data_IF_617799127754
#
_entry.id   IF_617799127754
#
_cell.length_a   1.000
_cell.length_b   1.000
_cell.length_c   1.000
_cell.angle_alpha   90.00
_cell.angle_beta   90.00
_cell.angle_gamma   90.00
#
_symmetry.space_group_name_H-M   'P 1'
#
loop_
_entity.id
_entity.type
_entity.pdbx_description
1 polymer ?
#
# COMPACT_ATOMS: atom_id res chain seq x y z
N UNK A 1 -3.29 -17.56 3.84
CA UNK A 1 -1.93 -16.95 3.90
C UNK A 1 -1.08 -17.18 2.62
N UNK A 2 -0.42 -15.82 2.80
CA UNK A 2 0.68 -15.56 1.13
C UNK A 2 1.99 -15.43 1.87
N UNK A 3 3.02 -15.77 1.18
CA UNK A 3 4.30 -15.41 1.58
C UNK A 3 4.97 -15.12 0.64
N UNK A 4 5.78 -14.40 0.24
CA UNK A 4 6.68 -13.63 -0.74
C UNK A 4 8.04 -13.82 0.05
N UNK A 5 9.70 -14.00 -1.18
CA UNK A 5 10.20 -13.79 -0.85
C UNK A 5 10.87 -13.38 -1.73
N UNK A 6 11.74 -12.13 -1.19
CA UNK A 6 12.34 -10.72 -2.11
C UNK A 6 13.39 -10.01 -1.63
N UNK A 7 14.78 -10.44 -2.48
CA UNK A 7 15.80 -10.07 -1.68
C UNK A 7 16.14 -10.77 -0.55
N UNK A 8 16.64 -9.96 0.46
CA UNK A 8 16.82 -10.24 1.83
C UNK A 8 15.45 -10.61 2.32
N UNK A 9 14.62 -10.26 2.47
CA UNK A 9 13.47 -10.43 2.77
C UNK A 9 12.43 -11.34 3.03
N UNK A 10 11.22 -11.74 3.70
CA UNK A 10 10.44 -12.71 3.90
C UNK A 10 9.05 -12.27 4.32
N UNK A 11 7.99 -11.29 3.33
CA UNK A 11 6.94 -10.65 3.85
C UNK A 11 5.92 -12.06 3.62
N UNK A 12 5.02 -12.11 5.01
CA UNK A 12 3.89 -12.60 5.22
C UNK A 12 2.76 -11.98 5.05
N UNK A 13 1.94 -12.58 4.49
CA UNK A 13 0.18 -11.75 4.89
C UNK A 13 -0.47 -13.15 5.28
N UNK A 14 -0.94 -12.68 6.60
CA UNK A 14 -2.49 -13.05 6.90
C UNK A 14 -3.75 -12.59 6.66
N UNK A 15 -4.87 -13.56 6.70
CA UNK A 15 -6.26 -12.88 6.32
C UNK A 15 -7.21 -13.23 7.57
N UNK A 16 -8.19 -12.39 7.57
CA UNK A 16 -9.17 -12.96 9.19
C UNK A 16 -8.65 -13.43 10.26
N UNK A 17 -7.44 -13.64 10.87
CA UNK A 17 -6.94 -14.12 11.75
C UNK A 17 -5.80 -13.92 12.04
N UNK A 18 -5.10 -13.37 12.90
CA UNK A 18 -3.86 -13.49 13.44
C UNK A 18 -2.96 -14.87 13.52
N UNK A 19 -1.70 -14.91 12.78
CA UNK A 19 -0.97 -16.42 12.60
C UNK A 19 -0.96 -16.66 14.74
N UNK A 20 -0.66 -18.02 14.69
CA UNK A 20 -0.53 -18.45 16.12
C UNK A 20 0.77 -17.89 16.77
N UNK A 21 1.35 -17.24 15.80
CA UNK A 21 3.50 -16.98 16.37
C UNK A 21 3.13 -15.18 16.30
N UNK A 22 1.71 -14.77 16.26
CA UNK A 22 1.86 -13.48 16.46
C UNK A 22 2.24 -12.89 18.29
N UNK A 23 1.50 -13.09 18.84
CA UNK A 23 2.15 -13.13 19.88
C UNK A 23 4.01 -12.31 20.56
N UNK A 24 4.75 -13.86 19.73
CA UNK A 24 6.11 -14.24 19.90
C UNK A 24 6.45 -13.01 18.68
N UNK A 25 6.21 -13.19 17.91
CA UNK A 25 6.60 -12.22 16.67
C UNK A 25 6.55 -10.50 16.98
N UNK A 26 5.26 -10.23 17.66
CA UNK A 26 4.71 -9.02 18.24
C UNK A 26 5.68 -8.38 19.04
N UNK A 27 6.01 -9.15 20.09
CA UNK A 27 7.26 -8.80 21.25
C UNK A 27 8.63 -9.17 20.72
N UNK A 28 8.92 -9.59 19.55
CA UNK A 28 10.71 -9.81 19.30
C UNK A 28 10.14 -8.48 17.75
N UNK A 29 9.49 -8.00 17.05
CA UNK A 29 9.90 -7.04 16.40
C UNK A 29 9.94 -5.74 16.83
N UNK A 30 11.06 -5.27 15.91
CA UNK A 30 11.67 -3.58 16.24
C UNK A 30 10.27 -2.40 16.06
N UNK A 31 8.77 -3.07 15.29
CA UNK A 31 7.95 -2.20 14.82
C UNK A 31 7.11 -3.08 15.00
N UNK A 32 5.93 -2.32 15.67
CA UNK A 32 5.02 -3.65 15.66
C UNK A 32 3.40 -2.11 16.06
N UNK A 33 2.73 -2.04 15.09
CA UNK A 33 1.79 -1.66 14.91
C UNK A 33 0.50 -2.58 14.56
N UNK A 34 -0.35 -1.97 15.73
CA UNK A 34 -1.42 -3.10 16.06
C UNK A 34 -2.91 -1.60 16.13
N UNK A 35 -3.85 -1.98 15.15
CA UNK A 35 -4.36 -0.88 14.38
C UNK A 35 -6.26 -1.10 14.66
N UNK A 36 -6.94 -1.21 15.24
CA UNK A 36 -8.15 -1.23 15.89
C UNK A 36 -8.60 -3.09 15.81
N UNK A 37 -7.54 -3.65 16.54
CA UNK A 37 -7.47 -5.50 16.40
C UNK A 37 -8.28 -5.39 17.57
N UNK A 38 -8.53 -5.03 18.37
CA UNK A 38 -9.50 -5.22 19.50
C UNK A 38 -10.79 -5.10 19.56
N UNK A 39 -11.18 -4.15 18.21
CA UNK A 39 -12.47 -3.78 17.92
C UNK A 39 -12.89 -4.77 16.58
N UNK A 40 -13.73 -6.07 17.14
CA UNK A 40 -14.30 -6.35 15.72
C UNK A 40 -15.14 -5.27 14.82
N UNK A 41 -15.66 -4.89 15.12
CA UNK A 41 -16.25 -3.72 14.71
C UNK A 41 -15.77 -2.71 13.53
N UNK A 42 -14.66 -2.64 13.60
CA UNK A 42 -13.80 -1.66 12.50
C UNK A 42 -13.47 -2.45 11.37
N UNK A 43 -13.74 -3.79 11.20
CA UNK A 43 -13.67 -4.43 9.72
C UNK A 43 -12.76 -5.65 9.81
N UNK A 44 -12.65 -6.18 8.75
CA UNK A 44 -12.04 -7.32 8.44
C UNK A 44 -10.21 -7.12 8.82
N UNK A 45 -9.68 -8.42 9.42
CA UNK A 45 -8.38 -7.80 9.92
C UNK A 45 -7.63 -8.94 9.18
N UNK A 46 -6.16 -8.30 8.78
CA UNK A 46 -5.39 -8.73 8.46
C UNK A 46 -3.83 -8.51 9.29
N UNK A 47 -2.76 -9.38 8.68
CA UNK A 47 -1.32 -9.54 9.35
C UNK A 47 -0.16 -9.65 8.64
N UNK A 48 0.75 -8.33 8.41
CA UNK A 48 1.71 -8.28 7.82
C UNK A 48 3.09 -8.45 8.95
N UNK A 49 3.57 -9.32 8.55
CA UNK A 49 4.87 -9.75 8.90
C UNK A 49 6.43 -10.34 7.98
N UNK A 50 7.32 -9.02 8.62
CA UNK A 50 8.42 -9.07 7.45
C UNK A 50 9.19 -9.60 8.47
N UNK A 51 9.98 -10.37 7.54
CA UNK A 51 11.40 -10.89 8.49
C UNK A 51 12.83 -10.83 7.70
N UNK A 52 13.96 -11.01 8.28
CA UNK A 52 15.16 -11.30 7.07
C UNK A 52 15.23 -12.71 6.88
N UNK A 53 15.32 -13.33 5.79
CA UNK A 53 15.33 -14.76 5.49
C UNK A 53 14.27 -15.23 6.19
N UNK A 54 14.55 -16.37 7.19
CA UNK A 54 13.68 -17.43 8.16
C UNK A 54 13.58 -16.60 9.22
N UNK A 55 14.35 -15.79 9.38
CA UNK A 55 14.13 -15.16 10.90
C UNK A 55 12.80 -14.71 12.02
N UNK A 56 13.34 -14.24 12.53
CA UNK A 56 11.72 -13.56 13.28
C UNK A 56 11.18 -12.20 12.74
N UNK A 57 10.03 -11.94 12.33
CA UNK A 57 9.62 -11.03 11.82
C UNK A 57 10.17 -9.61 12.60
N UNK A 58 11.23 -8.67 12.22
CA UNK A 58 11.18 -7.37 12.81
C UNK A 58 9.95 -6.69 12.49
N UNK A 59 9.20 -6.23 11.56
CA UNK A 59 8.27 -5.47 11.38
C UNK A 59 6.64 -6.57 11.36
N UNK A 60 6.15 -6.34 12.44
CA UNK A 60 4.56 -7.14 12.64
C UNK A 60 3.72 -5.43 12.33
N UNK A 61 2.29 -5.39 11.13
CA UNK A 61 1.48 -4.90 11.21
C UNK A 61 0.27 -5.60 12.01
N UNK A 62 -0.53 -5.44 12.23
CA UNK A 62 -1.56 -6.22 12.26
C UNK A 62 -2.64 -5.01 12.35
N UNK A 63 -3.69 -4.94 11.88
CA UNK A 63 -4.80 -3.94 11.56
C UNK A 63 -6.56 -4.61 11.18
N UNK A 64 -7.24 -4.20 11.45
CA UNK A 64 -8.60 -4.08 10.93
C UNK A 64 -8.81 -2.85 9.72
N UNK A 65 -9.53 -3.11 8.99
CA UNK A 65 -9.78 -2.30 8.18
C UNK A 65 -11.12 -2.47 7.28
N UNK A 66 -11.38 -1.39 6.96
CA UNK A 66 -12.82 -1.01 6.44
C UNK A 66 -12.48 0.02 4.87
N UNK A 67 -13.22 0.21 3.80
CA UNK A 67 -13.90 -1.19 3.85
C UNK A 67 -13.49 -2.12 3.24
N UNK A 68 -14.28 -3.37 3.52
CA UNK A 68 -13.32 -4.83 3.00
C UNK A 68 -14.35 -5.28 2.71
N UNK A 69 -15.25 -4.84 2.07
CA UNK A 69 -16.30 -5.75 1.14
C UNK A 69 -15.43 -6.82 -0.19
N UNK A 70 -15.76 -7.26 -1.04
CA UNK A 70 -14.98 -7.95 -2.38
C UNK A 70 -14.56 -6.82 -3.02
N UNK A 71 -14.56 -5.86 -3.20
CA UNK A 71 -13.62 -4.53 -3.92
C UNK A 71 -12.58 -4.11 -3.31
N UNK A 72 -12.67 -4.48 -1.76
CA UNK A 72 -11.33 -3.33 -1.18
C UNK A 72 -10.32 -4.54 -0.30
N UNK A 73 -9.51 -5.45 -1.15
CA UNK A 73 -8.64 -5.98 -1.14
C UNK A 73 -7.34 -5.32 0.07
N UNK A 74 -6.87 -5.37 0.76
CA UNK A 74 -5.41 -5.37 1.06
C UNK A 74 -4.14 -5.43 0.13
N UNK A 75 -3.34 -4.46 -0.35
CA UNK A 75 -2.16 -4.71 -0.73
C UNK A 75 -1.51 -4.51 -0.38
N UNK A 76 0.00 -5.05 -0.84
CA UNK A 76 1.33 -4.93 -0.73
C UNK A 76 2.02 -4.05 -1.80
N UNK A 77 2.89 -3.45 -1.83
CA UNK A 77 4.08 -2.85 -2.77
C UNK A 77 5.12 -3.16 -2.26
N UNK A 78 6.59 -3.29 -2.86
CA UNK A 78 7.52 -3.90 -2.13
C UNK A 78 8.74 -2.83 -2.87
N UNK A 79 9.15 -1.98 -2.58
CA UNK A 79 10.32 -1.49 -3.58
C UNK A 79 11.93 -1.89 -2.95
N UNK A 80 12.21 -3.09 -3.58
CA UNK A 80 14.29 -3.38 -3.16
C UNK A 80 14.78 -2.64 -3.10
N UNK A 81 15.05 -1.51 -4.31
CA UNK A 81 16.19 -0.26 -4.09
C UNK A 81 15.89 0.42 -3.06
N UNK A 82 14.96 0.38 -2.56
CA UNK A 82 14.96 2.03 -1.69
C UNK A 82 14.55 1.26 -0.01
N UNK A 83 14.25 -0.27 -0.37
CA UNK A 83 13.83 -1.18 0.88
C UNK A 83 12.67 -0.66 1.58
N UNK A 84 11.54 -0.25 0.69
CA UNK A 84 10.17 0.47 1.18
C UNK A 84 9.48 -0.54 0.79
N UNK A 85 8.38 -0.82 1.65
CA UNK A 85 7.41 -1.19 2.04
C UNK A 85 6.30 -0.46 2.33
N UNK A 86 4.96 -0.38 1.24
CA UNK A 86 3.59 0.38 0.49
C UNK A 86 2.38 -1.10 1.34
N UNK A 87 1.93 -0.48 1.97
CA UNK A 87 0.66 -1.16 2.62
C UNK A 87 -0.54 -0.37 2.33
N UNK A 88 -1.67 -0.66 1.46
CA UNK A 88 -3.30 0.04 1.19
C UNK A 88 -4.31 -0.98 1.59
N UNK A 89 -5.02 -0.69 2.68
CA UNK A 89 -6.23 -1.32 2.93
C UNK A 89 -7.63 -0.89 3.37
N UNK A 90 -8.32 -1.12 2.89
CA UNK A 90 -9.61 -0.08 3.19
C UNK A 90 -9.32 1.50 3.01
N UNK A 91 -9.61 2.81 4.05
CA UNK A 91 -9.16 3.71 3.85
C UNK A 91 -7.77 4.27 3.90
N UNK A 92 -6.77 3.28 4.45
CA UNK A 92 -5.88 3.35 5.27
C UNK A 92 -4.51 3.19 4.45
N UNK A 93 -3.54 3.96 4.03
CA UNK A 93 -2.80 3.65 3.50
C UNK A 93 -0.94 3.97 4.37
N UNK A 94 0.08 2.82 4.32
CA UNK A 94 1.27 3.26 5.77
C UNK A 94 2.27 2.45 4.50
N UNK A 95 3.26 3.64 4.72
CA UNK A 95 4.70 3.07 4.47
C UNK A 95 5.71 2.65 5.60
N UNK A 96 6.91 1.84 5.17
CA UNK A 96 7.71 1.40 5.93
C UNK A 96 9.45 1.63 5.19
N UNK A 97 10.11 1.73 5.86
CA UNK A 97 11.81 1.63 5.47
C UNK A 97 12.27 0.49 6.73
N UNK A 98 12.08 -0.77 5.58
CA UNK A 98 12.62 -1.90 6.02
C UNK A 98 14.28 -1.93 5.90
N UNK A 99 14.52 -0.76 5.94
CA UNK A 99 16.46 -1.16 5.56
C UNK A 99 17.18 -0.45 7.18
N UNK A 100 16.50 0.62 7.64
CA UNK A 100 16.27 1.62 8.80
C UNK A 100 14.50 0.99 9.33
N UNK A 101 14.66 -0.05 10.25
CA UNK A 101 13.07 -0.26 10.49
C UNK A 101 12.47 1.13 10.89
N UNK A 102 11.34 1.68 10.58
CA UNK A 102 10.61 2.92 11.01
C UNK A 102 9.06 2.96 10.06
N UNK A 103 8.12 3.17 10.56
CA UNK A 103 7.20 3.77 9.62
C UNK A 103 7.60 5.08 9.20
N UNK A 104 7.51 5.96 8.08
CA UNK A 104 7.79 6.75 7.44
C UNK A 104 6.12 7.27 7.33
N UNK A 105 5.18 7.21 6.99
CA UNK A 105 3.77 7.64 6.95
C UNK A 105 3.00 7.12 7.14
N UNK A 106 1.85 7.83 7.50
CA UNK A 106 0.29 7.18 7.16
C UNK A 106 -0.60 7.93 6.73
N UNK A 107 -1.10 7.47 5.42
CA UNK A 107 -2.22 8.55 4.52
C UNK A 107 -3.33 7.89 4.73
N UNK A 108 -4.53 8.72 3.79
CA UNK A 108 -5.83 7.99 3.70
C UNK A 108 -6.30 8.07 1.95
N UNK A 109 -7.24 6.98 1.66
CA UNK A 109 -8.11 7.45 0.78
C UNK A 109 -9.65 7.28 0.98
N UNK A 110 -10.36 8.07 0.24
CA UNK A 110 -11.87 7.64 0.61
C UNK A 110 -12.56 7.25 -0.87
N UNK A 111 -13.57 6.54 -1.17
CA UNK A 111 -13.81 5.32 -0.07
C UNK A 111 -12.76 4.26 0.62
N UNK A 112 -12.36 4.10 -0.28
CA UNK A 112 -10.79 3.04 0.07
C UNK A 112 -9.68 2.62 -0.97
N UNK A 113 -9.45 2.07 -0.70
CA UNK A 113 -8.32 1.41 -1.35
C UNK A 113 -8.16 -0.14 -2.31
N UNK A 114 -7.92 0.35 -3.63
CA UNK A 114 -7.97 -0.53 -4.68
C UNK A 114 -6.80 -1.54 -4.79
N UNK A 115 -5.45 -0.82 -5.20
CA UNK A 115 -4.12 -1.21 -5.89
C UNK A 115 -3.35 -0.58 -5.49
N UNK A 116 -1.44 -0.93 -5.64
CA UNK A 116 -0.87 -0.54 -5.90
C UNK A 116 0.29 -0.75 -7.13
N UNK A 117 0.53 0.07 -8.13
CA UNK A 117 1.28 0.09 -9.25
C UNK A 117 2.26 0.34 -9.36
N UNK A 118 3.40 -0.39 -9.90
CA UNK A 118 4.87 0.59 -10.23
C UNK A 118 4.70 0.72 -11.75
N UNK A 119 5.59 1.89 -12.11
CA UNK A 119 5.51 2.67 -13.33
C UNK A 119 7.69 3.11 -13.04
N UNK A 120 8.25 2.98 -13.70
CA UNK A 120 9.96 3.29 -13.63
C UNK A 120 10.38 3.43 -11.93
N UNK A 121 10.41 4.78 -11.33
CA UNK A 121 10.43 5.11 -10.32
C UNK A 121 9.58 5.36 -9.40
N UNK A 122 8.36 4.95 -10.07
CA UNK A 122 6.72 5.54 -9.61
C UNK A 122 5.61 4.42 -9.03
N UNK A 123 5.80 4.92 -7.81
CA UNK A 123 4.56 4.06 -7.46
C UNK A 123 2.81 4.96 -7.24
N UNK A 124 1.55 4.33 -8.31
CA UNK A 124 0.55 4.73 -8.07
C UNK A 124 0.04 3.87 -7.23
N UNK A 125 -0.89 4.69 -6.64
CA UNK A 125 -1.90 3.86 -5.85
C UNK A 125 -3.38 4.28 -6.85
N UNK A 126 -4.19 3.27 -6.79
CA UNK A 126 -5.42 3.59 -7.26
C UNK A 126 -6.54 3.70 -6.19
N UNK A 127 -7.79 4.36 -5.78
CA UNK A 127 -8.86 3.98 -5.05
C UNK A 127 -10.11 4.33 -5.73
N UNK A 128 -11.19 4.36 -5.13
CA UNK A 128 -12.41 4.74 -5.83
C UNK A 128 -12.90 5.81 -6.17
N UNK A 129 -12.27 7.22 -5.34
CA UNK A 129 -12.49 8.19 -5.94
C UNK A 129 -10.92 9.19 -6.37
N UNK A 130 -9.88 8.87 -5.96
CA UNK A 130 -8.75 9.22 -5.94
C UNK A 130 -7.51 8.34 -7.25
N UNK A 131 -6.75 9.07 -7.67
CA UNK A 131 -5.24 7.99 -8.03
C UNK A 131 -4.14 9.14 -7.68
N UNK A 132 -3.06 8.54 -7.19
CA UNK A 132 -2.08 8.85 -5.98
C UNK A 132 -0.68 8.37 -6.51
N UNK A 133 0.11 9.35 -6.39
CA UNK A 133 1.42 8.98 -7.09
C UNK A 133 2.56 8.68 -6.14
N UNK A 134 3.55 7.98 -5.42
CA UNK A 134 4.38 8.41 -4.67
C UNK A 134 6.15 8.09 -5.28
N UNK A 135 7.33 8.48 -5.16
CA UNK A 135 8.79 8.30 -5.23
C UNK A 135 9.23 7.11 -5.07
N UNK A 136 9.86 6.00 -5.14
CA UNK A 136 10.54 5.02 -4.65
C UNK A 136 10.79 5.13 -3.08
N UNK A 137 11.18 6.08 -2.76
CA UNK A 137 11.73 6.43 -1.20
C UNK A 137 10.44 6.91 -0.16
N UNK A 138 9.28 6.85 -0.31
CA UNK A 138 8.05 7.26 -0.19
C UNK A 138 7.87 9.29 -0.23
N UNK A 139 8.31 9.65 -1.13
CA UNK A 139 7.78 10.85 -1.04
C UNK A 139 6.19 11.08 -2.33
N UNK A 140 5.68 11.66 -1.40
CA UNK A 140 4.26 11.95 -2.36
C UNK A 140 4.33 13.03 -3.40
N UNK A 141 4.43 12.76 -4.54
CA UNK A 141 4.62 13.49 -5.82
C UNK A 141 3.29 14.20 -6.64
N UNK A 142 1.80 13.37 -5.99
CA UNK A 142 0.42 13.99 -6.28
C UNK A 142 -0.77 13.55 -6.52
N UNK A 143 -1.85 14.10 -5.95
CA UNK A 143 -3.15 13.17 -5.87
C UNK A 143 -4.17 13.67 -6.90
N UNK A 144 -5.24 13.18 -6.96
CA UNK A 144 -6.26 13.73 -8.38
C UNK A 144 -7.57 12.99 -7.56
N UNK A 145 -8.36 13.58 -7.35
CA UNK A 145 -9.42 13.20 -7.49
C UNK A 145 -9.97 12.00 -8.92
N UNK A 146 -10.80 11.26 -8.48
CA UNK A 146 -11.60 10.93 -9.79
C UNK A 146 -13.38 10.09 -9.52
N UNK A 147 -13.60 9.86 -10.54
CA UNK A 147 -15.13 9.26 -10.11
C UNK A 147 -15.56 7.99 -10.99
N UNK A 148 -15.73 7.02 -10.22
CA UNK A 148 -16.11 5.63 -11.45
C UNK A 148 -17.14 6.04 -12.22
N UNK A 149 -17.19 5.30 -13.10
CA UNK A 149 -15.91 4.20 -14.02
C UNK A 149 -14.83 5.18 -13.70
N UNK A 150 -13.92 4.32 -13.96
CA UNK A 150 -12.31 5.34 -14.40
C UNK A 150 -11.32 3.94 -14.50
N UNK A 151 -10.34 4.64 -15.57
CA UNK A 151 -9.30 3.98 -15.81
C UNK A 151 -7.80 4.93 -15.81
N UNK A 152 -6.71 4.38 -15.58
CA UNK A 152 -5.47 4.67 -16.54
C UNK A 152 -4.74 3.86 -17.18
N UNK A 153 -3.37 4.35 -17.59
CA UNK A 153 -2.82 3.95 -18.55
C UNK A 153 -1.35 5.12 -18.39
N UNK A 154 -0.10 4.11 -18.17
CA UNK A 154 1.24 5.17 -18.43
C UNK A 154 1.64 4.73 -19.74
N UNK A 155 2.41 5.23 -20.67
CA UNK A 155 2.91 5.73 -21.86
C UNK A 155 4.10 6.32 -21.85
N UNK A 156 5.28 6.13 -21.90
CA UNK A 156 6.30 7.41 -22.36
C UNK A 156 6.20 8.31 -20.94
N UNK A 157 5.99 7.94 -19.51
CA UNK A 157 6.40 9.09 -18.47
C UNK A 157 5.07 9.49 -18.35
N UNK A 158 3.55 9.36 -19.20
CA UNK A 158 2.39 10.14 -19.31
C UNK A 158 1.67 8.93 -19.03
N UNK A 159 0.30 10.10 -17.92
CA UNK A 159 -0.72 9.25 -17.20
C UNK A 159 -1.49 9.71 -18.19
N UNK A 160 -2.44 8.83 -18.99
CA UNK A 160 -3.75 8.83 -19.74
C UNK A 160 -5.03 8.33 -18.62
N UNK A 161 -5.47 9.08 -18.47
CA UNK A 161 -6.57 9.26 -17.39
C UNK A 161 -7.55 9.12 -17.92
N UNK A 162 -8.64 8.13 -18.14
CA UNK A 162 -9.76 8.37 -18.60
C UNK A 162 -10.82 7.57 -17.28
N UNK A 163 -11.81 9.30 -17.41
CA UNK A 163 -12.88 9.58 -16.14
C UNK A 163 -14.10 9.33 -17.37
N UNK A 164 -15.14 8.36 -16.83
CA UNK A 164 -16.40 8.77 -17.96
C UNK A 164 -15.96 8.59 -19.30
N UNK A 165 -15.11 8.73 -19.83
CA UNK A 165 -14.98 8.55 -21.30
C UNK A 165 -14.24 10.00 -22.06
N UNK A 166 -14.13 10.69 -20.33
CA UNK A 166 -13.07 12.01 -20.70
C UNK A 166 -11.76 11.83 -20.45
N UNK A 167 -10.45 11.74 -21.37
CA UNK A 167 -9.16 11.72 -21.04
C UNK A 167 -8.73 12.67 -20.69
N UNK A 168 -7.60 12.81 -19.97
CA UNK A 168 -6.82 13.80 -19.35
C UNK A 168 -5.45 13.19 -19.12
N UNK A 169 -4.65 13.92 -20.21
CA UNK A 169 -3.18 13.46 -19.66
C UNK A 169 -2.26 14.41 -18.81
N UNK A 170 -1.33 13.90 -18.56
CA UNK A 170 -0.54 14.81 -17.78
C UNK A 170 0.60 13.94 -17.08
N UNK A 171 1.94 14.59 -16.76
CA UNK A 171 3.18 14.17 -16.54
C UNK A 171 3.35 13.04 -15.12
N UNK A 172 3.92 11.87 -15.38
CA UNK A 172 3.61 10.81 -14.22
C UNK A 172 4.68 11.73 -13.05
N UNK A 173 5.24 11.96 -13.25
CA UNK A 173 6.35 12.71 -12.21
C UNK A 173 5.91 13.85 -11.28
N UNK A 174 5.44 14.67 -12.02
CA UNK A 174 5.16 15.90 -11.20
C UNK A 174 3.04 16.20 -11.21
N UNK A 175 2.21 15.20 -11.76
CA UNK A 175 0.67 15.32 -11.93
C UNK A 175 0.67 16.34 -13.05
N UNK A 176 1.58 17.18 -13.53
CA UNK A 176 0.91 18.47 -14.16
C UNK A 176 0.40 17.64 -15.56
N UNK A 177 -0.67 18.80 -15.88
CA UNK A 177 -1.32 18.30 -17.61
C UNK A 177 0.07 18.55 -18.40
N UNK A 178 -0.32 17.69 -19.85
CA UNK A 178 0.28 18.18 -20.84
C UNK A 178 -0.16 19.63 -21.69
N UNK A 179 0.36 20.70 -21.88
CA UNK A 179 -0.17 21.90 -22.28
C UNK A 179 -0.38 20.97 -23.65
N UNK A 180 -1.68 21.71 -24.40
CA UNK A 180 -1.46 21.39 -25.91
C UNK A 180 -1.34 22.72 -26.80
#
# INVERSE_FOLDING_TARGET
MFQLSTGPYSIRLTYDRLPHTYGEASRRAKIHDEIGVEDPSAGTLFCVEVAHGHGWPFLVVAQRYAPSDECFFPGLFFAPETHRLYIGAGTRLLAYDLRTPQRLWEDSTEPGFWTWARYEDVVIMSAELEIAAWDLEGGKLWSRPVEPPWEYEVRDGIVHLDVMGKVTEFTLHTGRVTRE
#
